data_IF_521256877218
#
_entry.id   IF_521256877218
#
_cell.length_a   1.000
_cell.length_b   1.000
_cell.length_c   1.000
_cell.angle_alpha   90.00
_cell.angle_beta   90.00
_cell.angle_gamma   90.00
#
_symmetry.space_group_name_H-M   'P 1'
#
loop_
_entity.id
_entity.type
_entity.pdbx_description
1 polymer ?
#
# COMPACT_ATOMS: atom_id res chain seq x y z
N UNK A 1 -5.56 37.72 -58.88
CA UNK A 1 -6.53 37.15 -58.20
C UNK A 1 -5.27 36.81 -56.59
N UNK A 2 -5.01 37.34 -55.88
CA UNK A 2 -3.98 37.09 -55.01
C UNK A 2 -4.72 35.89 -53.74
N UNK A 3 -4.91 34.71 -53.45
CA UNK A 3 -4.89 33.84 -52.31
C UNK A 3 -4.28 34.40 -51.25
N UNK A 4 -5.04 35.04 -50.26
CA UNK A 4 -4.64 35.35 -48.76
C UNK A 4 -4.37 33.89 -48.09
N UNK A 5 -3.57 33.59 -47.82
CA UNK A 5 -3.08 32.52 -47.00
C UNK A 5 -3.29 32.87 -45.25
N UNK A 6 -4.33 32.34 -44.55
CA UNK A 6 -5.17 32.53 -43.56
C UNK A 6 -3.45 31.97 -42.42
N UNK A 7 -2.97 32.29 -41.81
CA UNK A 7 -2.19 31.70 -40.54
C UNK A 7 -3.08 31.18 -39.63
N UNK A 8 -3.17 29.90 -39.50
CA UNK A 8 -3.33 29.16 -38.04
C UNK A 8 -2.89 29.78 -37.13
N UNK A 9 -3.03 30.34 -36.52
CA UNK A 9 -2.03 30.78 -34.98
C UNK A 9 -2.40 29.49 -33.92
N UNK A 10 -1.37 29.17 -34.15
CA UNK A 10 -0.59 27.91 -32.75
C UNK A 10 -1.26 28.46 -31.52
N UNK A 11 -2.38 27.45 -31.18
CA UNK A 11 -2.32 28.18 -29.37
C UNK A 11 -1.37 27.66 -28.91
N UNK A 12 -0.36 28.40 -28.31
CA UNK A 12 0.88 27.55 -27.88
C UNK A 12 0.57 27.56 -26.39
N UNK A 13 -0.33 26.43 -25.98
CA UNK A 13 -0.59 26.00 -24.83
C UNK A 13 0.50 26.17 -23.93
N UNK A 14 0.55 27.27 -22.60
CA UNK A 14 2.01 27.10 -21.88
C UNK A 14 2.06 25.79 -20.90
N UNK A 15 2.70 25.97 -20.39
CA UNK A 15 4.04 24.50 -20.29
C UNK A 15 3.41 24.41 -18.57
N UNK A 16 2.35 23.47 -18.64
CA UNK A 16 1.87 23.21 -17.23
C UNK A 16 3.33 22.84 -16.15
N UNK A 17 3.43 23.86 -15.25
CA UNK A 17 4.53 24.00 -14.74
C UNK A 17 4.30 23.03 -13.57
N UNK A 18 4.91 21.88 -13.08
CA UNK A 18 4.89 21.52 -11.44
C UNK A 18 5.11 22.12 -10.57
N UNK A 19 4.09 22.20 -9.74
CA UNK A 19 4.21 22.59 -8.23
C UNK A 19 4.58 21.74 -7.37
N UNK A 20 5.44 21.93 -6.39
CA UNK A 20 5.70 20.90 -5.08
C UNK A 20 4.71 21.26 -4.54
N UNK A 21 3.72 19.82 -4.22
CA UNK A 21 2.83 19.90 -2.84
C UNK A 21 4.06 20.45 -1.87
N UNK A 22 3.41 21.16 -0.86
CA UNK A 22 3.86 21.76 0.27
C UNK A 22 3.84 20.59 1.22
N UNK A 23 4.26 20.57 2.40
CA UNK A 23 4.21 19.67 3.85
C UNK A 23 2.78 19.25 4.30
N UNK A 24 2.16 20.53 3.77
CA UNK A 24 0.84 20.49 4.60
C UNK A 24 -0.68 20.38 4.06
N UNK A 25 -0.55 19.28 3.11
CA UNK A 25 -2.04 19.32 2.10
C UNK A 25 -3.29 18.96 2.61
N UNK A 26 -3.02 18.29 3.88
CA UNK A 26 -4.09 17.96 4.54
C UNK A 26 -4.63 18.29 5.98
N UNK A 27 -3.51 19.21 6.44
CA UNK A 27 -3.73 19.82 7.59
C UNK A 27 -3.09 18.91 9.00
N UNK A 28 -2.50 17.67 8.51
CA UNK A 28 -1.75 16.98 9.61
C UNK A 28 -0.93 17.41 10.48
N UNK A 29 -0.84 16.65 11.42
CA UNK A 29 0.70 17.17 12.36
C UNK A 29 1.91 16.74 11.47
N UNK A 30 2.52 17.34 11.28
CA UNK A 30 4.31 17.30 11.20
C UNK A 30 4.66 15.93 11.79
N UNK A 31 5.47 14.90 10.91
CA UNK A 31 5.92 13.62 11.42
C UNK A 31 6.71 13.76 12.85
N UNK A 32 7.99 14.77 12.56
CA UNK A 32 8.44 15.29 13.69
C UNK A 32 7.27 15.45 15.41
N UNK A 33 6.87 15.69 15.13
CA UNK A 33 5.87 15.77 16.52
C UNK A 33 5.32 14.53 16.86
N UNK A 34 4.96 13.55 15.85
CA UNK A 34 4.69 12.51 16.42
C UNK A 34 5.74 11.92 17.01
N UNK A 35 7.08 12.23 16.25
CA UNK A 35 8.33 11.74 17.16
C UNK A 35 8.53 11.77 18.37
N UNK A 36 8.20 13.39 18.37
CA UNK A 36 8.50 13.88 20.12
C UNK A 36 7.75 13.34 20.76
N UNK A 37 6.54 13.25 20.22
CA UNK A 37 5.15 13.20 21.48
C UNK A 37 5.10 11.66 21.80
N UNK A 38 5.73 10.56 21.14
CA UNK A 38 5.45 9.27 21.50
C UNK A 38 6.83 8.97 21.32
N UNK A 39 6.93 8.57 22.80
CA UNK A 39 8.66 7.53 22.91
C UNK A 39 8.60 6.08 21.84
N UNK A 40 9.82 6.28 21.82
CA UNK A 40 10.16 5.06 21.05
C UNK A 40 9.93 3.53 22.15
N UNK A 41 9.32 2.38 21.42
CA UNK A 41 9.01 1.55 21.92
C UNK A 41 8.52 -0.01 21.01
N UNK A 42 10.13 -0.58 20.93
CA UNK A 42 9.12 -1.95 20.19
C UNK A 42 8.75 -2.97 20.85
N UNK A 43 8.43 -2.98 22.25
CA UNK A 43 8.13 -4.02 22.65
C UNK A 43 6.53 -4.08 22.08
N UNK A 44 5.86 -3.38 21.80
CA UNK A 44 4.27 -3.77 21.53
C UNK A 44 4.17 -3.91 20.27
N UNK A 45 5.38 -3.09 18.88
CA UNK A 45 5.16 -3.65 18.03
C UNK A 45 5.08 -5.53 17.80
N UNK A 46 5.78 -6.20 18.44
CA UNK A 46 6.09 -7.89 18.61
C UNK A 46 5.14 -8.67 18.52
N UNK A 47 3.56 -8.14 18.95
CA UNK A 47 2.23 -8.25 19.01
C UNK A 47 1.96 -8.88 17.61
N UNK A 48 2.24 -7.61 16.61
CA UNK A 48 2.23 -8.27 15.17
C UNK A 48 2.98 -9.17 14.27
N UNK A 49 4.23 -10.03 15.21
CA UNK A 49 4.90 -10.80 14.98
C UNK A 49 4.24 -12.08 14.43
N UNK A 50 3.69 -12.76 13.24
CA UNK A 50 3.52 -13.74 12.81
C UNK A 50 1.40 -13.81 12.76
N UNK A 51 1.22 -12.73 12.75
CA UNK A 51 0.08 -12.42 12.89
C UNK A 51 -0.66 -12.11 11.51
N UNK A 52 -1.56 -12.44 11.27
CA UNK A 52 -3.03 -11.82 10.56
C UNK A 52 -3.66 -10.43 11.37
N UNK A 53 -3.35 -9.45 10.15
CA UNK A 53 -4.21 -8.02 10.82
C UNK A 53 -5.41 -8.10 10.14
N UNK A 54 -6.64 -8.92 10.43
CA UNK A 54 -7.70 -9.11 9.94
C UNK A 54 -8.45 -7.90 10.60
N UNK A 55 -8.94 -7.01 12.09
CA UNK A 55 -8.99 -6.58 12.66
C UNK A 55 -8.38 -5.15 13.48
N UNK A 56 -8.90 -4.19 12.86
CA UNK A 56 -8.32 -2.85 14.03
C UNK A 56 -8.53 -2.89 15.47
N UNK A 57 -9.53 -4.18 15.58
CA UNK A 57 -10.11 -4.32 17.20
C UNK A 57 -8.90 -5.18 17.84
N UNK A 58 -8.12 -5.96 17.19
CA UNK A 58 -6.98 -7.06 17.57
C UNK A 58 -5.74 -5.82 18.28
N UNK A 59 -6.32 -4.90 17.75
CA UNK A 59 -4.59 -3.44 18.46
C UNK A 59 -5.11 -2.94 19.46
N UNK A 60 -3.91 -3.39 20.48
CA UNK A 60 -3.69 -2.51 21.85
C UNK A 60 -3.20 -0.92 21.36
N UNK A 61 -3.78 0.04 22.14
CA UNK A 61 -3.31 1.53 21.73
C UNK A 61 -2.06 1.73 21.83
N UNK A 62 -1.03 0.93 22.63
CA UNK A 62 0.58 0.65 22.90
C UNK A 62 0.75 0.70 20.84
N UNK A 63 0.18 -0.61 21.04
CA UNK A 63 0.74 -1.01 19.21
C UNK A 63 0.49 -0.05 18.32
N UNK A 64 -0.79 0.67 18.40
CA UNK A 64 -1.13 1.48 17.37
C UNK A 64 -0.52 3.06 17.36
N UNK A 65 -0.26 3.50 18.47
CA UNK A 65 0.77 4.55 19.05
C UNK A 65 2.11 4.41 18.43
N UNK A 66 3.04 2.88 18.51
CA UNK A 66 3.93 2.76 17.99
C UNK A 66 4.32 3.04 16.26
N UNK A 67 2.97 2.13 16.12
CA UNK A 67 3.04 2.16 14.21
C UNK A 67 2.61 3.35 13.92
N UNK A 68 1.67 4.21 14.14
CA UNK A 68 2.43 5.85 13.82
C UNK A 68 3.53 6.65 14.01
N UNK A 69 3.98 6.09 14.98
CA UNK A 69 5.41 6.46 15.25
C UNK A 69 6.72 6.35 14.26
N UNK A 70 6.39 4.74 13.90
CA UNK A 70 6.97 4.41 12.77
C UNK A 70 6.56 4.68 11.54
N UNK A 71 5.48 5.24 11.34
CA UNK A 71 5.41 5.68 9.97
C UNK A 71 5.56 7.00 9.66
N UNK A 72 5.75 7.62 10.38
CA UNK A 72 6.36 9.03 11.27
C UNK A 72 7.59 9.06 10.73
N UNK A 73 8.61 7.75 11.56
CA UNK A 73 9.94 8.04 11.53
C UNK A 73 10.24 7.54 9.49
N UNK A 74 9.51 6.99 9.16
CA UNK A 74 9.67 6.81 7.45
C UNK A 74 9.45 8.02 7.03
N UNK A 75 8.55 8.41 7.11
CA UNK A 75 7.96 10.12 6.59
C UNK A 75 8.85 10.79 7.07
N UNK A 76 9.21 11.69 8.13
CA UNK A 76 10.47 12.41 8.42
C UNK A 76 11.84 12.13 7.65
N UNK A 77 12.51 10.83 7.15
CA UNK A 77 13.28 10.49 6.34
C UNK A 77 13.70 9.86 5.46
N UNK A 78 12.49 10.10 4.29
CA UNK A 78 12.30 8.81 3.35
C UNK A 78 13.96 8.19 2.71
N UNK A 79 14.94 9.02 2.10
CA UNK A 79 16.44 8.57 1.82
C UNK A 79 16.96 7.18 2.66
N UNK A 80 16.72 7.76 3.77
CA UNK A 80 17.51 6.90 5.08
C UNK A 80 16.73 5.12 4.78
N UNK A 81 15.19 5.22 4.77
CA UNK A 81 14.53 5.00 5.02
C UNK A 81 13.51 4.04 3.41
N UNK A 82 13.88 4.67 2.58
CA UNK A 82 13.20 3.87 1.28
C UNK A 82 14.52 4.02 0.43
N UNK A 83 15.30 4.59 0.33
CA UNK A 83 16.66 4.52 -0.60
C UNK A 83 17.84 3.74 0.13
N UNK A 84 18.38 3.62 1.48
CA UNK A 84 19.75 3.29 1.69
C UNK A 84 19.26 2.19 2.62
N UNK A 85 17.95 2.36 3.27
CA UNK A 85 17.41 0.75 4.05
C UNK A 85 16.22 0.20 3.24
N UNK A 86 16.37 -0.85 2.68
CA UNK A 86 15.15 -1.76 1.72
C UNK A 86 14.82 -2.69 2.49
N UNK A 87 14.16 -3.03 3.88
CA UNK A 87 13.60 -3.77 4.54
C UNK A 87 12.93 -5.35 4.22
N UNK A 88 12.37 -4.32 2.52
CA UNK A 88 11.92 -5.73 2.02
C UNK A 88 12.45 -6.25 0.40
N UNK A 89 13.55 -5.77 0.78
CA UNK A 89 14.27 -6.63 -0.32
C UNK A 89 14.07 -8.00 -0.99
N UNK A 90 13.72 -8.39 -2.23
CA UNK A 90 13.38 -9.98 -1.99
C UNK A 90 12.35 -9.98 -1.81
N UNK A 91 11.68 -9.12 -1.36
CA UNK A 91 9.86 -9.35 -0.82
C UNK A 91 9.02 -9.34 -1.74
N UNK A 92 7.75 -9.94 -1.77
CA UNK A 92 6.74 -10.21 -2.89
C UNK A 92 5.31 -9.74 -1.81
N UNK A 93 4.77 -8.44 -2.19
CA UNK A 93 3.38 -8.22 -2.13
C UNK A 93 2.56 -8.99 -2.90
N UNK A 94 1.45 -10.02 -2.05
CA UNK A 94 0.56 -9.75 -3.20
C UNK A 94 -0.43 -8.95 -3.25
N UNK A 95 -1.04 -8.14 -3.55
CA UNK A 95 -2.30 -6.71 -3.54
C UNK A 95 -3.91 -7.56 -4.40
N UNK A 96 -4.44 -8.53 -3.81
CA UNK A 96 -5.61 -8.97 -4.07
C UNK A 96 -6.62 -8.46 -3.94
N UNK A 97 -7.20 -7.40 -4.95
CA UNK A 97 -8.52 -6.76 -4.63
C UNK A 97 -9.35 -7.09 -5.36
N UNK A 98 -10.07 -7.62 -5.23
CA UNK A 98 -11.71 -8.26 -6.04
C UNK A 98 -12.47 -7.02 -5.41
N UNK A 99 -12.53 -6.13 -4.91
CA UNK A 99 -13.16 -5.32 -5.21
C UNK A 99 -12.53 -3.64 -5.49
N UNK A 100 -13.02 -3.06 -6.56
CA UNK A 100 -12.33 -1.61 -7.03
C UNK A 100 -11.50 -0.77 -5.91
N UNK A 101 -10.77 -0.90 -5.86
CA UNK A 101 -9.88 0.61 -4.77
C UNK A 101 -9.00 1.18 -5.58
N UNK A 102 -8.73 1.77 -6.34
CA UNK A 102 -7.45 2.42 -6.82
C UNK A 102 -6.58 3.22 -5.72
N UNK A 103 -7.03 3.93 -4.90
CA UNK A 103 -6.31 4.59 -4.18
C UNK A 103 -5.02 3.66 -3.21
N UNK A 104 -5.84 2.92 -2.21
CA UNK A 104 -5.62 1.77 -1.37
C UNK A 104 -4.63 0.84 -2.08
N UNK A 105 -5.08 0.57 -3.13
CA UNK A 105 -4.17 -0.48 -3.87
C UNK A 105 -2.84 0.24 -4.59
N UNK A 106 -3.10 1.33 -4.84
CA UNK A 106 -2.05 2.22 -4.95
C UNK A 106 -0.76 2.40 -4.12
N UNK A 107 -1.76 2.86 -2.99
CA UNK A 107 -0.95 2.97 -1.55
C UNK A 107 0.12 1.92 -1.09
N UNK A 108 -0.69 1.26 -1.21
CA UNK A 108 0.41 -0.20 -0.19
C UNK A 108 1.08 -0.69 -1.46
N UNK A 109 0.91 -0.47 -2.69
CA UNK A 109 1.75 -1.11 -3.97
C UNK A 109 3.06 0.21 -3.61
N UNK A 110 3.14 1.31 -3.67
CA UNK A 110 3.70 2.69 -3.80
C UNK A 110 4.66 1.94 -2.70
N UNK A 111 3.97 1.84 -1.27
CA UNK A 111 4.46 1.76 -0.33
C UNK A 111 5.83 0.81 -0.06
N UNK A 112 5.27 -0.51 -0.79
CA UNK A 112 6.17 -2.15 -0.88
C UNK A 112 7.11 -1.32 -1.54
N UNK A 113 6.80 -0.81 -2.90
CA UNK A 113 8.16 -0.55 -3.92
C UNK A 113 9.23 0.75 -2.79
N UNK A 114 8.71 1.25 -2.30
CA UNK A 114 9.52 2.50 -1.72
C UNK A 114 10.68 1.61 -0.52
N UNK A 115 9.99 0.74 -0.25
CA UNK A 115 10.46 -0.05 0.95
C UNK A 115 11.56 -1.35 0.26
N UNK A 116 12.01 -1.51 -1.07
CA UNK A 116 12.59 -2.14 -1.93
C UNK A 116 12.01 -3.59 -2.08
N UNK A 117 10.49 -3.82 -1.69
CA UNK A 117 9.90 -5.18 -2.52
C UNK A 117 9.38 -4.78 -4.00
N UNK A 118 8.91 -5.95 -4.43
CA UNK A 118 8.29 -6.25 -5.15
C UNK A 118 6.85 -6.33 -5.10
N UNK A 119 5.48 -6.17 -5.92
CA UNK A 119 4.25 -6.40 -6.24
C UNK A 119 3.85 -7.23 -7.37
N UNK A 120 2.73 -8.34 -6.60
CA UNK A 120 2.03 -8.91 -8.07
C UNK A 120 0.75 -8.26 -7.28
N UNK A 121 -0.05 -8.14 -8.71
CA UNK A 121 -1.36 -7.51 -8.54
C UNK A 121 -2.38 -8.35 -9.31
N UNK A 122 -3.59 -8.12 -8.62
CA UNK A 122 -4.50 -8.79 -9.04
C UNK A 122 -6.24 -8.27 -8.90
N UNK A 123 -6.45 -7.80 -9.81
CA UNK A 123 -7.49 -6.92 -9.90
C UNK A 123 -9.12 -6.96 -10.13
N UNK A 124 -9.17 -8.48 -10.37
CA UNK A 124 -10.41 -8.44 -10.82
C UNK A 124 -10.75 -10.41 -10.69
N UNK A 125 -11.80 -10.66 -9.87
CA UNK A 125 -12.23 -12.11 -10.03
C UNK A 125 -12.64 -12.64 -10.66
N UNK A 126 -12.82 -12.38 -12.30
CA UNK A 126 -13.13 -12.67 -13.13
C UNK A 126 -11.74 -13.33 -14.34
N UNK A 127 -10.65 -12.88 -13.53
CA UNK A 127 -9.37 -13.19 -14.44
C UNK A 127 -8.78 -14.22 -13.41
N UNK A 128 -9.32 -14.78 -12.32
CA UNK A 128 -8.51 -16.12 -11.76
C UNK A 128 -9.84 -17.04 -11.80
N UNK A 129 -8.91 -17.87 -11.16
CA UNK A 129 -9.81 -19.24 -11.16
C UNK A 129 -10.91 -19.53 -10.11
N UNK A 130 -10.99 -18.23 -9.02
CA UNK A 130 -12.37 -18.11 -8.55
C UNK A 130 -13.06 -18.08 -9.37
N UNK A 131 -12.99 -17.03 -10.51
CA UNK A 131 -14.16 -17.59 -11.65
C UNK A 131 -14.98 -18.57 -12.15
N UNK A 132 -13.72 -19.56 -12.14
CA UNK A 132 -14.50 -21.04 -11.72
C UNK A 132 -14.53 -22.01 -11.13
N UNK A 133 -14.81 -21.39 -10.37
CA UNK A 133 -15.36 -22.39 -8.75
C UNK A 133 -13.97 -22.77 -7.42
N UNK A 134 -12.94 -22.22 -8.16
CA UNK A 134 -12.18 -22.18 -6.92
C UNK A 134 -11.99 -21.77 -5.69
N UNK A 135 -11.88 -22.31 -5.10
CA UNK A 135 -11.96 -21.43 -3.09
C UNK A 135 -10.98 -20.66 -2.97
N UNK A 136 -11.57 -19.84 -1.86
CA UNK A 136 -10.67 -18.91 -1.35
C UNK A 136 -9.56 -19.21 -0.51
N UNK A 137 -9.54 -20.37 -0.05
CA UNK A 137 -8.33 -21.43 0.90
C UNK A 137 -7.56 -22.07 -0.13
N UNK A 138 -8.34 -22.59 -1.66
CA UNK A 138 -7.04 -23.11 -2.74
C UNK A 138 -6.29 -22.01 -3.00
N UNK A 139 -6.98 -20.70 -3.05
CA UNK A 139 -6.23 -19.40 -4.16
C UNK A 139 -5.19 -18.94 -2.67
N UNK A 140 -5.62 -19.45 -1.33
CA UNK A 140 -4.36 -18.92 -0.45
C UNK A 140 -3.77 -19.65 -0.33
N UNK A 141 -3.61 -21.42 -0.88
CA UNK A 141 -3.35 -22.11 -0.70
C UNK A 141 -1.61 -21.60 -1.70
N UNK A 142 -2.11 -21.11 -2.83
CA UNK A 142 -1.66 -21.06 -4.14
C UNK A 142 -0.52 -19.53 -3.70
N UNK A 143 -1.19 -18.41 -2.75
CA UNK A 143 -0.49 -17.27 -2.05
C UNK A 143 0.78 -17.65 -1.01
N UNK A 144 0.77 -18.60 -0.35
CA UNK A 144 1.94 -19.04 0.45
C UNK A 144 3.10 -19.68 -0.48
N UNK A 145 2.82 -19.63 -1.84
CA UNK A 145 4.35 -19.98 -2.50
C UNK A 145 4.83 -18.92 -2.99
N UNK A 146 3.97 -17.89 -3.98
CA UNK A 146 4.29 -16.73 -4.57
C UNK A 146 4.43 -15.10 -3.70
N UNK A 147 4.01 -15.33 -2.49
CA UNK A 147 4.65 -14.24 -2.03
C UNK A 147 5.11 -14.28 -0.79
N UNK A 148 5.26 -12.85 -0.30
CA UNK A 148 5.43 -12.77 1.24
C UNK A 148 4.95 -12.26 2.11
N UNK A 149 3.51 -11.16 1.54
CA UNK A 149 2.60 -10.55 2.48
C UNK A 149 1.07 -10.51 1.59
N UNK A 150 0.46 -10.94 1.53
CA UNK A 150 -1.09 -11.01 1.09
C UNK A 150 -1.55 -9.90 1.82
N UNK A 151 -2.53 -8.53 0.60
CA UNK A 151 -3.31 -7.50 1.33
C UNK A 151 -4.70 -7.42 0.63
N UNK A 152 -5.76 -8.40 1.04
CA UNK A 152 -6.70 -8.67 0.43
C UNK A 152 -8.14 -7.79 0.21
N UNK A 153 -8.40 -7.48 -0.58
CA UNK A 153 -10.01 -6.64 -0.46
C UNK A 153 -10.80 -6.88 -1.12
N UNK A 154 -11.88 -7.45 -0.31
CA UNK A 154 -13.34 -8.28 -0.69
C UNK A 154 -14.36 -7.73 -0.43
N UNK A 155 -15.46 -7.55 -1.44
CA UNK A 155 -16.82 -7.48 -1.35
C UNK A 155 -17.71 -8.35 -0.25
N UNK A 156 -16.93 -9.67 0.11
CA UNK A 156 -17.26 -10.59 0.88
C UNK A 156 -16.90 -10.67 2.35
N UNK A 157 -17.38 -9.98 3.41
CA UNK A 157 -16.97 -9.99 4.97
C UNK A 157 -16.14 -11.22 5.02
N UNK A 158 -16.83 -12.24 5.07
CA UNK A 158 -16.24 -13.59 5.21
C UNK A 158 -14.85 -14.19 4.45
N UNK A 159 -14.66 -13.55 3.56
CA UNK A 159 -13.10 -13.78 2.47
C UNK A 159 -12.06 -13.85 3.44
N UNK A 160 -11.68 -12.73 4.53
CA UNK A 160 -10.31 -12.67 4.89
C UNK A 160 -10.58 -13.70 6.13
N UNK A 161 -11.71 -14.42 6.81
CA UNK A 161 -11.81 -15.49 7.31
C UNK A 161 -11.47 -16.74 6.90
N UNK A 162 -11.89 -17.07 5.91
CA UNK A 162 -11.50 -17.97 4.63
C UNK A 162 -10.15 -18.32 4.18
N UNK A 163 -9.73 -16.72 3.73
CA UNK A 163 -8.38 -16.90 3.55
C UNK A 163 -7.29 -17.48 4.43
N UNK A 164 -7.74 -16.56 5.61
CA UNK A 164 -6.48 -16.50 6.90
C UNK A 164 -6.80 -17.77 7.49
N UNK A 165 -7.55 -18.85 6.99
CA UNK A 165 -7.67 -19.98 7.74
C UNK A 165 -6.20 -21.15 6.72
N UNK A 166 -6.07 -20.67 6.26
CA UNK A 166 -5.10 -21.25 5.03
C UNK A 166 -3.71 -20.76 5.14
N UNK A 167 -3.51 -19.30 4.95
CA UNK A 167 -2.68 -18.56 4.72
C UNK A 167 -1.55 -18.98 5.76
N UNK A 168 -0.55 -18.94 5.29
CA UNK A 168 1.53 -18.76 6.49
C UNK A 168 1.73 -17.67 6.35
N UNK A 169 1.47 -16.83 5.52
CA UNK A 169 2.02 -15.72 5.32
C UNK A 169 1.42 -14.22 5.70
N UNK A 170 1.57 -13.06 6.20
CA UNK A 170 1.02 -12.33 6.90
C UNK A 170 -0.30 -11.56 5.81
#
# INVERSE_FOLDING_TARGET
MAKAKTAVAEDIVAPIRFQPMGPDVFGHNHPEELLSAIAEDGVPLLDLVDQHVVSIQAFRSETLLQLFRLAAKFESNPDRYCRHNTPLTGKILINAFYEPSTRTRLSFDSAWHRLGGDSINITDRSTTGIAKGESLEDVAHMFNNYGDCVVLRDSNPEAVFAMTSTLRIP
#
